data_IF_514203033939
#
_entry.id   IF_514203033939
#
_cell.length_a   1.000
_cell.length_b   1.000
_cell.length_c   1.000
_cell.angle_alpha   90.00
_cell.angle_beta   90.00
_cell.angle_gamma   90.00
#
_symmetry.space_group_name_H-M   'P 1'
#
loop_
_entity.id
_entity.type
_entity.pdbx_description
1 polymer ?
#
# COMPACT_ATOMS: atom_id res chain seq x y z
N UNK A 1 21.20 1.32 0.69
CA UNK A 1 20.77 0.33 -0.57
C UNK A 1 19.38 -0.04 0.34
N UNK A 2 18.00 0.36 -0.70
CA UNK A 2 16.93 -0.27 0.03
C UNK A 2 16.36 -1.60 -0.75
N UNK A 3 16.32 -2.44 -0.14
CA UNK A 3 16.16 -3.83 -0.72
C UNK A 3 14.82 -3.98 -0.72
N UNK A 4 13.16 -4.45 -2.21
CA UNK A 4 12.44 -4.29 -2.21
C UNK A 4 12.73 -6.08 -1.81
N UNK A 5 11.41 -6.73 -1.42
CA UNK A 5 11.53 -7.88 -1.24
C UNK A 5 10.07 -8.37 -1.72
N UNK A 6 9.72 -9.64 -2.57
CA UNK A 6 7.98 -9.47 -2.68
C UNK A 6 7.75 -11.38 -2.33
N UNK A 7 6.48 -11.65 -1.76
CA UNK A 7 6.47 -12.48 -1.56
C UNK A 7 4.51 -13.11 -2.27
N UNK A 8 4.91 -13.88 -3.10
CA UNK A 8 3.26 -14.13 -3.64
C UNK A 8 3.23 -15.72 -3.37
N UNK A 9 1.79 -15.46 -2.37
CA UNK A 9 1.17 -17.08 -2.04
C UNK A 9 0.02 -17.27 -2.78
N UNK A 10 0.03 -18.20 -3.93
CA UNK A 10 -0.82 -18.53 -4.60
C UNK A 10 -1.77 -19.11 -3.99
N UNK A 11 -1.93 -19.19 -3.17
CA UNK A 11 -3.39 -20.21 -2.50
C UNK A 11 -3.84 -19.35 -2.25
N UNK A 12 -3.42 -18.32 -1.87
CA UNK A 12 -4.52 -17.55 -0.99
C UNK A 12 -4.27 -16.21 -1.75
N UNK A 13 -4.12 -16.02 -2.67
CA UNK A 13 -4.18 -14.79 -3.61
C UNK A 13 -3.68 -13.56 -3.43
N UNK A 14 -2.16 -13.65 -2.33
CA UNK A 14 -2.07 -12.45 -1.16
C UNK A 14 -0.19 -12.52 -2.05
N UNK A 15 0.00 -11.15 -1.71
CA UNK A 15 1.28 -10.37 -2.50
C UNK A 15 1.62 -9.90 -0.74
N UNK A 16 2.93 -10.13 -0.66
CA UNK A 16 3.40 -8.93 0.25
C UNK A 16 4.58 -7.97 -0.44
N UNK A 17 4.72 -7.42 -0.07
CA UNK A 17 6.11 -6.23 -0.28
C UNK A 17 6.39 -5.76 0.58
N UNK A 18 7.54 -6.03 0.95
CA UNK A 18 8.44 -5.84 2.11
C UNK A 18 9.40 -4.79 1.46
N UNK A 19 9.19 -3.76 1.76
CA UNK A 19 10.67 -2.13 1.51
C UNK A 19 11.52 -2.40 2.86
N UNK A 20 12.85 -3.36 3.04
CA UNK A 20 13.85 -3.18 3.75
C UNK A 20 14.59 -1.88 4.03
N UNK A 21 14.28 -0.98 5.13
CA UNK A 21 15.07 -0.31 5.19
C UNK A 21 16.18 -0.48 6.31
N UNK A 22 16.45 -1.23 6.91
CA UNK A 22 16.70 -1.77 8.72
C UNK A 22 15.85 -1.94 9.13
N UNK A 23 16.11 -2.58 10.50
CA UNK A 23 14.97 -2.34 11.58
C UNK A 23 14.07 -1.09 11.71
N UNK A 24 12.55 -1.59 11.74
CA UNK A 24 11.98 -0.38 11.85
C UNK A 24 12.18 0.20 13.41
N UNK A 25 11.57 1.03 14.10
CA UNK A 25 11.53 1.46 15.59
C UNK A 25 10.06 1.26 16.03
N UNK A 26 9.03 1.30 15.16
CA UNK A 26 7.78 0.80 15.63
C UNK A 26 6.88 0.47 14.03
N UNK A 27 6.38 -0.79 13.86
CA UNK A 27 6.07 -1.17 12.74
C UNK A 27 3.95 -0.76 13.10
N UNK A 28 3.64 -0.06 12.35
CA UNK A 28 2.10 0.09 12.55
C UNK A 28 1.47 -0.12 11.17
N UNK A 29 0.26 -0.61 11.02
CA UNK A 29 -0.04 -1.36 9.94
C UNK A 29 -2.08 -0.78 9.35
N UNK A 30 -2.19 -0.14 8.45
CA UNK A 30 -3.48 0.57 8.13
C UNK A 30 -4.06 -0.45 7.12
N UNK A 31 -5.13 -0.47 7.12
CA UNK A 31 -6.22 -0.95 6.17
C UNK A 31 -6.68 0.39 5.63
N UNK A 32 -6.53 -0.32 4.45
CA UNK A 32 -7.08 0.89 3.30
C UNK A 32 -8.53 0.59 2.90
N UNK A 33 -8.46 -0.88 3.08
CA UNK A 33 -10.04 -1.25 2.20
C UNK A 33 -9.59 -2.70 2.79
N UNK A 34 -10.69 -3.77 2.45
CA UNK A 34 -10.68 -5.00 2.92
C UNK A 34 -9.27 -5.89 2.08
N UNK A 35 -9.14 -5.51 0.94
CA UNK A 35 -7.80 -6.14 0.17
C UNK A 35 -6.37 -5.79 0.12
N UNK A 36 -6.08 -4.47 1.18
CA UNK A 36 -4.81 -3.60 1.32
C UNK A 36 -4.33 -3.05 2.55
N UNK A 37 -3.42 -3.49 2.82
CA UNK A 37 -2.88 -2.65 3.98
C UNK A 37 -1.54 -2.31 3.82
N UNK A 38 -1.55 -1.01 4.34
CA UNK A 38 0.02 -0.32 4.33
C UNK A 38 0.52 -0.57 5.76
N UNK A 39 1.55 -1.08 5.97
CA UNK A 39 2.88 -0.70 7.14
C UNK A 39 3.63 0.45 6.50
N UNK A 40 3.71 0.93 7.95
CA UNK A 40 4.48 2.46 8.28
C UNK A 40 5.59 1.66 9.34
N UNK A 41 6.60 2.40 9.38
CA UNK A 41 7.13 3.08 10.52
C UNK A 41 6.93 4.12 11.37
N UNK A 42 6.48 3.84 12.72
CA UNK A 42 5.12 4.81 12.90
C UNK A 42 6.30 6.29 13.88
N UNK A 43 7.48 6.48 13.67
CA UNK A 43 7.58 7.34 13.93
C UNK A 43 8.63 8.37 12.79
N UNK A 44 8.98 7.70 11.94
CA UNK A 44 9.15 8.16 10.24
C UNK A 44 8.29 8.54 9.40
N UNK A 45 6.94 8.06 9.20
CA UNK A 45 6.68 7.39 8.02
C UNK A 45 6.50 6.99 6.67
N UNK A 46 7.91 6.45 7.09
CA UNK A 46 8.35 5.89 6.20
C UNK A 46 7.71 4.86 6.31
N UNK A 47 7.13 3.90 4.71
CA UNK A 47 6.40 2.65 4.38
C UNK A 47 7.67 1.57 4.32
N UNK A 48 6.90 0.60 5.04
CA UNK A 48 7.59 -0.66 5.56
C UNK A 48 6.95 -1.89 4.47
N UNK A 49 6.31 -1.87 4.13
CA UNK A 49 5.35 -2.66 2.83
C UNK A 49 4.28 -2.56 2.82
N UNK A 50 3.81 -3.59 1.96
CA UNK A 50 2.49 -3.11 1.52
C UNK A 50 1.92 -4.68 1.83
N UNK A 51 0.81 -4.99 1.61
CA UNK A 51 -0.15 -6.50 1.80
C UNK A 51 -1.14 -6.16 1.01
N UNK A 52 -1.14 -6.97 -0.16
CA UNK A 52 -2.65 -6.66 -1.26
C UNK A 52 -3.39 -8.12 -1.24
N UNK A 53 -4.34 -8.68 -0.81
CA UNK A 53 -5.18 -10.08 -0.82
C UNK A 53 -6.35 -10.10 -2.17
N UNK A 54 -6.76 -11.14 -2.49
CA UNK A 54 -7.40 -11.46 -3.49
C UNK A 54 -6.39 -10.52 -5.12
N UNK A 55 -4.75 -10.43 -4.72
CA UNK A 55 -3.99 -9.63 -5.56
C UNK A 55 -4.50 -9.66 -6.69
N UNK A 56 -4.58 -10.87 -7.57
CA UNK A 56 -4.80 -11.44 -8.63
C UNK A 56 -6.58 -10.40 -10.00
N UNK A 57 -6.85 -9.95 -8.97
CA UNK A 57 -8.59 -8.97 -9.06
C UNK A 57 -7.84 -7.68 -9.12
N UNK A 58 -7.44 -7.39 -8.08
CA UNK A 58 -7.08 -6.17 -7.95
C UNK A 58 -6.39 -5.44 -8.83
N UNK A 59 -5.20 -6.54 -9.79
CA UNK A 59 -4.53 -5.90 -10.99
C UNK A 59 -5.89 -5.27 -12.54
N UNK A 60 -7.09 -5.83 -12.30
CA UNK A 60 -7.76 -5.61 -12.92
C UNK A 60 -8.62 -4.38 -12.80
N UNK A 61 -8.85 -3.30 -11.80
CA UNK A 61 -9.76 -2.49 -11.54
C UNK A 61 -9.16 -1.52 -10.42
N UNK A 62 -10.12 -0.48 -10.40
CA UNK A 62 -9.59 0.91 -9.81
C UNK A 62 -10.31 0.56 -8.25
N UNK A 63 -9.78 0.47 -6.97
CA UNK A 63 -10.21 0.44 -5.79
C UNK A 63 -10.55 1.57 -4.82
N UNK A 64 -11.10 1.58 -4.18
CA UNK A 64 -11.86 2.59 -3.30
C UNK A 64 -10.64 2.18 -1.91
N UNK A 65 -10.25 3.65 -1.40
CA UNK A 65 -9.62 3.31 -0.08
C UNK A 65 -10.65 3.66 1.08
N UNK A 66 -11.91 2.93 0.88
CA UNK A 66 -13.25 2.89 1.96
C UNK A 66 -12.32 3.00 3.65
N UNK A 67 -11.47 2.79 3.78
CA UNK A 67 -11.12 3.00 5.50
C UNK A 67 -10.49 4.10 5.31
N UNK A 68 -9.86 4.98 4.31
CA UNK A 68 -9.37 6.12 4.75
C UNK A 68 -10.50 7.06 5.64
N UNK A 69 -11.54 6.78 4.55
CA UNK A 69 -12.44 8.02 5.19
C UNK A 69 -12.82 7.67 6.34
N UNK A 70 -12.82 7.08 7.10
CA UNK A 70 -13.39 6.16 8.65
C UNK A 70 -12.54 6.77 9.63
N UNK A 71 -11.08 7.08 9.56
CA UNK A 71 -10.27 7.35 9.99
C UNK A 71 -10.13 8.61 10.47
N UNK A 72 -9.64 9.64 11.93
CA UNK A 72 -9.61 10.32 12.03
C UNK A 72 -8.61 11.61 10.90
N UNK A 73 -9.11 12.79 10.95
CA UNK A 73 -8.48 13.87 10.01
C UNK A 73 -7.20 13.70 10.11
N UNK A 74 -6.53 13.87 11.39
CA UNK A 74 -4.82 13.76 11.55
C UNK A 74 -3.85 12.48 10.73
N UNK A 75 -4.80 11.29 11.13
CA UNK A 75 -4.17 10.31 9.97
C UNK A 75 -4.69 10.29 8.68
N UNK A 76 -6.18 11.06 7.92
CA UNK A 76 -5.75 10.37 6.65
C UNK A 76 -4.63 11.38 6.24
N UNK A 77 -4.71 12.78 6.32
CA UNK A 77 -3.55 13.47 5.70
C UNK A 77 -2.36 12.69 6.06
N UNK A 78 -2.10 12.50 7.32
CA UNK A 78 -0.45 11.39 7.13
C UNK A 78 -0.52 10.10 6.52
N UNK A 79 -1.64 9.88 6.25
CA UNK A 79 -1.63 8.29 5.02
C UNK A 79 -1.95 8.85 3.41
N UNK A 80 -2.24 10.41 3.40
CA UNK A 80 -2.25 10.54 1.86
C UNK A 80 -1.30 10.73 1.18
N UNK A 81 -0.26 11.57 2.07
CA UNK A 81 0.98 11.99 1.99
C UNK A 81 2.04 10.54 1.88
N UNK A 82 1.99 9.54 2.60
CA UNK A 82 2.69 8.23 2.16
C UNK A 82 2.17 7.65 1.15
N UNK A 83 1.16 7.62 0.37
CA UNK A 83 0.26 7.00 -0.21
C UNK A 83 1.07 7.72 -1.51
N UNK A 84 1.42 9.11 -1.39
CA UNK A 84 1.94 10.17 -2.38
C UNK A 84 3.06 9.66 -2.87
N UNK A 85 4.24 8.74 -1.93
CA UNK A 85 5.89 8.75 -1.96
C UNK A 85 5.87 7.80 -3.37
N UNK A 86 7.61 8.17 -3.69
CA UNK A 86 7.93 8.16 -5.08
C UNK A 86 7.83 6.24 -4.59
N UNK A 87 8.42 5.91 -3.18
CA UNK A 87 8.55 4.45 -3.18
C UNK A 87 7.12 3.52 -3.42
N UNK A 88 5.80 4.20 -3.26
CA UNK A 88 4.82 3.17 -3.33
C UNK A 88 4.30 3.26 -4.95
N UNK A 89 4.57 4.43 -5.73
CA UNK A 89 3.95 4.55 -7.20
C UNK A 89 3.83 3.48 -8.35
N UNK A 90 5.40 2.59 -8.09
CA UNK A 90 5.31 1.55 -9.07
C UNK A 90 4.22 0.44 -8.22
N UNK A 91 3.26 0.46 -7.39
CA UNK A 91 2.51 -0.35 -6.73
C UNK A 91 0.89 -0.37 -6.05
N UNK A 92 0.75 1.29 -5.89
CA UNK A 92 -0.29 1.65 -5.49
C UNK A 92 0.09 3.15 -6.52
N UNK A 93 -0.77 3.42 -7.32
CA UNK A 93 -0.89 5.01 -8.12
C UNK A 93 -2.31 5.53 -7.67
N UNK A 94 -2.66 6.65 -6.99
CA UNK A 94 -4.03 7.43 -6.36
C UNK A 94 -4.04 7.96 -8.00
N UNK A 95 -5.54 7.28 -8.56
CA UNK A 95 -6.05 8.35 -9.69
C UNK A 95 -6.53 9.44 -9.14
N UNK A 96 -7.37 9.80 -7.73
CA UNK A 96 -7.92 10.71 -7.59
C UNK A 96 -7.04 11.29 -6.54
N UNK A 97 -6.00 12.34 -7.16
CA UNK A 97 -5.32 12.55 -5.66
C UNK A 97 -5.96 13.71 -4.63
N UNK A 98 -7.03 14.46 -5.73
CA UNK A 98 -7.80 16.10 -4.64
C UNK A 98 -8.86 14.75 -3.56
N UNK A 99 -8.64 14.71 -2.92
CA UNK A 99 -9.50 14.27 -1.71
C UNK A 99 -9.30 15.86 -0.83
N UNK A 100 -10.69 16.04 -0.69
CA UNK A 100 -10.78 17.10 0.22
C UNK A 100 -11.48 16.98 1.99
N UNK A 101 -11.36 15.53 2.14
CA UNK A 101 -12.02 15.15 3.48
C UNK A 101 -13.18 14.75 3.25
N UNK A 102 -13.68 14.57 4.48
CA UNK A 102 -14.63 14.18 4.69
C UNK A 102 -16.00 14.23 4.00
N UNK A 103 -16.96 13.12 3.11
CA UNK A 103 -17.93 13.61 2.15
C UNK A 103 -17.60 14.30 0.77
N UNK A 104 -16.44 14.32 0.65
CA UNK A 104 -15.85 14.21 -1.19
C UNK A 104 -15.56 12.44 -2.09
N UNK A 105 -15.61 12.45 -3.10
CA UNK A 105 -15.41 11.19 -3.59
C UNK A 105 -14.34 10.83 -3.40
N UNK A 106 -14.53 9.29 -2.61
CA UNK A 106 -13.38 8.62 -2.35
C UNK A 106 -11.86 8.66 -2.54
N UNK A 107 -10.77 8.32 -2.19
CA UNK A 107 -9.88 8.61 -2.73
C UNK A 107 -9.74 6.62 -3.54
N UNK A 108 -9.12 6.83 -4.81
CA UNK A 108 -9.17 5.82 -5.42
C UNK A 108 -7.65 5.20 -6.33
N UNK A 109 -7.32 4.15 -6.03
CA UNK A 109 -6.30 3.40 -6.51
C UNK A 109 -6.14 2.59 -7.41
N UNK A 110 -5.14 2.46 -8.27
CA UNK A 110 -4.63 1.49 -9.10
C UNK A 110 -3.56 0.60 -8.19
N UNK A 111 -3.40 -0.88 -8.22
CA UNK A 111 -2.40 -1.59 -8.29
C UNK A 111 -2.14 -1.64 -9.22
N UNK A 112 -0.12 -1.94 -9.04
CA UNK A 112 0.42 -1.74 -10.14
C UNK A 112 1.37 -3.78 -9.81
N UNK A 113 1.32 -3.93 -11.39
CA UNK A 113 2.02 -5.09 -11.61
C UNK A 113 3.33 -4.74 -11.47
N UNK A 114 4.45 -4.97 -10.35
CA UNK A 114 4.98 -5.02 -10.60
C UNK A 114 5.75 -6.36 -11.56
N UNK A 115 6.62 -6.33 -12.25
CA UNK A 115 7.05 -7.28 -13.20
C UNK A 115 7.86 -8.39 -12.04
N UNK A 116 7.11 -9.33 -11.54
CA UNK A 116 6.88 -10.71 -10.92
C UNK A 116 8.25 -11.31 -11.86
N UNK A 117 8.27 -11.60 -12.64
CA UNK A 117 9.65 -11.99 -13.49
C UNK A 117 11.14 -11.99 -13.36
N UNK A 118 11.05 -10.86 -12.77
CA UNK A 118 12.55 -10.15 -12.05
C UNK A 118 12.91 -10.62 -10.57
N UNK A 119 11.91 -10.87 -9.90
CA UNK A 119 11.88 -11.55 -8.68
C UNK A 119 12.57 -12.74 -8.64
N UNK A 120 13.48 -12.55 -8.41
CA UNK A 120 14.40 -14.52 -7.58
C UNK A 120 14.38 -14.65 -6.43
N UNK A 121 13.56 -15.90 -6.86
CA UNK A 121 13.16 -16.92 -5.55
C UNK A 121 14.27 -17.07 -4.79
N UNK A 122 13.99 -16.17 -3.39
CA UNK A 122 14.63 -16.69 -2.65
C UNK A 122 14.10 -17.61 -1.92
N UNK A 123 14.72 -19.45 -2.11
CA UNK A 123 14.91 -20.28 -1.63
C UNK A 123 15.34 -20.48 -0.20
#
# INVERSE_FOLDING_TARGET
MSLIRFCYDTEGDILDITFDFGKPNQREGFELNDNIVLFVDRETDRPLGLMFISYSKLLQRVMSLDYLDTMPPAQQHRLIKILGADLLKPFLTLVSPRWLGAGSAKPEVRVGNPNVNELVAVA
#
